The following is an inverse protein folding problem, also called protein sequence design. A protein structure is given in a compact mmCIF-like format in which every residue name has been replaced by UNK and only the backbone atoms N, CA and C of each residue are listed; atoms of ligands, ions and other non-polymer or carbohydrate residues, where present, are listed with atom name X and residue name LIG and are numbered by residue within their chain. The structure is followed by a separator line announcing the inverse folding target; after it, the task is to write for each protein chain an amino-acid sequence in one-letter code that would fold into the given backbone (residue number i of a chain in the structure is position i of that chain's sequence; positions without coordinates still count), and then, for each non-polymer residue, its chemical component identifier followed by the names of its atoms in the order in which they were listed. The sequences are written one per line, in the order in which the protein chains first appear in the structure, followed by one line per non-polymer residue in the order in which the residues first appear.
data_IF_386424261292
#
_entry.id   IF_386424261292
#
_cell.length_a   1.000
_cell.length_b   1.000
_cell.length_c   1.000
_cell.angle_alpha   90.00
_cell.angle_beta   90.00
_cell.angle_gamma   90.00
#
_symmetry.space_group_name_H-M   'P 1'
#
loop_
_entity.id
_entity.type
_entity.pdbx_description
1 polymer ?
#
# COMPACT_ATOMS: atom_id res chain seq x y z
N UNK A 1 15.29 -31.64 -19.23
CA UNK A 1 13.94 -31.95 -20.05
C UNK A 1 12.83 -32.45 -18.82
N UNK A 2 11.83 -31.96 -18.94
CA UNK A 2 10.55 -32.14 -18.43
C UNK A 2 9.57 -33.02 -18.88
N UNK A 3 9.37 -33.61 -18.07
CA UNK A 3 8.42 -34.76 -17.97
C UNK A 3 7.24 -35.11 -17.54
N UNK A 4 6.11 -35.14 -17.82
CA UNK A 4 4.43 -35.29 -17.11
C UNK A 4 4.20 -36.35 -17.15
N UNK A 5 3.62 -36.91 -16.40
CA UNK A 5 2.39 -38.19 -16.10
C UNK A 5 1.05 -37.83 -16.62
N UNK A 6 0.56 -38.30 -17.84
CA UNK A 6 -0.95 -38.36 -17.96
C UNK A 6 -2.04 -38.89 -17.14
N UNK A 7 -2.62 -38.54 -16.46
CA UNK A 7 -3.66 -39.34 -15.58
C UNK A 7 -4.43 -40.29 -16.71
N UNK A 8 -4.19 -40.72 -18.01
CA UNK A 8 -4.53 -41.41 -18.72
C UNK A 8 -4.37 -43.14 -18.29
N UNK A 9 -5.05 -44.15 -18.98
CA UNK A 9 -4.84 -45.45 -18.62
C UNK A 9 -3.28 -46.47 -18.80
N UNK A 10 -3.05 -45.71 -19.51
CA UNK A 10 -1.28 -45.98 -20.04
C UNK A 10 -0.13 -45.44 -19.66
N UNK A 11 -0.47 -44.78 -18.07
CA UNK A 11 0.88 -44.09 -17.52
C UNK A 11 1.94 -44.05 -18.15
N UNK A 12 2.26 -43.24 -19.57
CA UNK A 12 3.44 -43.23 -19.87
C UNK A 12 3.63 -41.72 -20.06
N UNK A 13 5.33 -41.67 -19.13
CA UNK A 13 5.83 -40.67 -19.74
C UNK A 13 5.93 -39.94 -20.56
N UNK A 14 5.19 -38.11 -20.81
CA UNK A 14 5.74 -37.60 -21.89
C UNK A 14 6.48 -36.46 -21.93
N UNK A 15 7.43 -36.37 -22.67
CA UNK A 15 8.60 -35.38 -22.89
C UNK A 15 7.47 -33.84 -23.02
N UNK A 16 7.30 -33.13 -22.51
CA UNK A 16 6.96 -31.57 -22.44
C UNK A 16 7.53 -30.69 -23.47
N UNK A 17 9.05 -30.74 -22.83
CA UNK A 17 10.11 -29.77 -23.57
C UNK A 17 11.82 -30.18 -23.02
N UNK A 18 12.57 -29.77 -23.80
CA UNK A 18 13.81 -30.14 -23.90
C UNK A 18 14.46 -28.50 -23.94
N UNK A 19 15.33 -28.24 -22.85
CA UNK A 19 16.51 -27.83 -23.48
C UNK A 19 17.50 -27.51 -23.62
N UNK A 20 18.53 -26.96 -24.06
CA UNK A 20 20.01 -27.57 -24.23
C UNK A 20 20.80 -25.76 -23.79
N UNK A 21 21.42 -26.34 -22.84
CA UNK A 21 22.62 -25.23 -22.47
C UNK A 21 23.38 -24.62 -23.12
N UNK A 22 23.54 -23.41 -23.86
CA UNK A 22 24.60 -22.68 -24.23
C UNK A 22 26.19 -23.23 -23.59
N UNK A 23 25.79 -23.52 -22.15
CA UNK A 23 27.43 -23.33 -21.69
C UNK A 23 27.57 -24.95 -21.32
N UNK A 24 28.55 -25.67 -21.32
CA UNK A 24 29.33 -27.10 -21.22
C UNK A 24 28.70 -27.66 -19.93
N UNK A 25 28.41 -26.71 -19.08
CA UNK A 25 27.97 -26.89 -17.13
C UNK A 25 26.69 -26.29 -16.86
N UNK A 26 25.69 -26.63 -17.03
CA UNK A 26 24.45 -26.48 -16.34
C UNK A 26 24.99 -26.52 -14.68
N UNK A 27 23.90 -25.85 -13.96
CA UNK A 27 24.13 -26.17 -12.53
C UNK A 27 22.33 -26.71 -11.71
N UNK A 28 22.19 -27.42 -11.02
CA UNK A 28 20.78 -27.50 -10.74
C UNK A 28 19.91 -26.26 -10.44
N UNK A 29 20.22 -25.26 -9.98
CA UNK A 29 19.69 -23.94 -9.85
C UNK A 29 19.47 -23.49 -11.36
N UNK A 30 19.94 -24.09 -12.35
CA UNK A 30 19.54 -23.48 -13.76
C UNK A 30 18.41 -23.86 -14.50
N UNK A 31 18.39 -25.55 -14.08
CA UNK A 31 17.56 -26.48 -14.50
C UNK A 31 16.25 -26.43 -13.24
N UNK A 32 16.29 -25.67 -12.09
CA UNK A 32 15.21 -25.72 -11.66
C UNK A 32 14.62 -24.02 -12.19
N UNK A 33 15.38 -23.00 -11.99
CA UNK A 33 14.84 -21.99 -12.47
C UNK A 33 14.09 -22.31 -13.92
N UNK A 34 14.37 -23.12 -15.16
CA UNK A 34 13.68 -23.59 -16.06
C UNK A 34 12.49 -24.28 -15.32
N UNK A 35 12.83 -24.90 -15.28
CA UNK A 35 11.09 -25.95 -14.83
C UNK A 35 10.54 -24.94 -14.37
N UNK A 36 10.62 -24.21 -13.02
CA UNK A 36 9.64 -23.03 -12.76
C UNK A 36 8.93 -22.50 -13.63
N UNK A 37 9.84 -21.61 -14.76
CA UNK A 37 9.17 -20.93 -15.45
C UNK A 37 8.20 -21.55 -16.35
N UNK A 38 8.55 -22.68 -16.88
CA UNK A 38 7.59 -23.10 -17.66
C UNK A 38 6.51 -23.96 -17.32
N UNK A 39 6.53 -24.59 -15.81
CA UNK A 39 5.84 -24.63 -15.17
C UNK A 39 4.23 -23.72 -14.78
N UNK A 40 5.16 -22.19 -14.50
CA UNK A 40 4.46 -21.42 -14.72
C UNK A 40 3.58 -20.62 -15.83
N UNK A 41 4.67 -21.31 -17.22
CA UNK A 41 4.04 -20.96 -18.32
C UNK A 41 2.87 -21.61 -18.86
N UNK A 42 3.06 -22.98 -18.30
CA UNK A 42 2.02 -24.04 -18.95
C UNK A 42 0.66 -23.90 -17.96
N UNK A 43 1.25 -23.73 -16.49
CA UNK A 43 -0.35 -23.90 -15.35
C UNK A 43 -0.99 -22.18 -15.52
N UNK A 44 -0.59 -21.59 -16.34
CA UNK A 44 -1.71 -19.97 -16.99
C UNK A 44 -2.51 -19.75 -15.30
N UNK A 45 -2.77 -20.46 -14.67
CA UNK A 45 -3.71 -20.37 -13.21
C UNK A 45 -3.34 -18.92 -12.77
N UNK A 46 -4.63 -18.16 -12.51
CA UNK A 46 -4.85 -16.77 -12.09
C UNK A 46 -4.31 -17.05 -10.29
N UNK A 47 -4.65 -18.22 -9.96
CA UNK A 47 -4.14 -18.65 -8.33
C UNK A 47 -2.49 -18.24 -8.65
N UNK A 48 -1.44 -19.00 -9.42
CA UNK A 48 -0.22 -18.61 -9.50
C UNK A 48 0.38 -16.98 -9.28
N UNK A 49 -0.39 -16.55 -10.16
CA UNK A 49 -0.43 -14.78 -10.09
C UNK A 49 -0.77 -14.01 -8.93
N UNK A 50 -1.94 -14.46 -8.27
CA UNK A 50 -2.32 -13.90 -7.38
C UNK A 50 -1.72 -14.10 -5.51
N UNK A 51 -1.32 -15.80 -5.85
CA UNK A 51 -0.01 -15.87 -4.96
C UNK A 51 1.42 -14.91 -4.63
N UNK A 52 1.91 -15.00 -5.79
CA UNK A 52 3.02 -14.06 -6.58
C UNK A 52 3.10 -12.57 -5.97
N UNK A 53 1.43 -12.26 -6.50
CA UNK A 53 1.18 -10.75 -5.67
C UNK A 53 1.38 -10.41 -4.45
N UNK A 54 0.72 -11.72 -3.50
CA UNK A 54 1.17 -11.51 -1.85
C UNK A 54 2.76 -11.99 -1.54
N UNK A 55 3.53 -12.55 -2.56
CA UNK A 55 5.09 -12.53 -2.09
C UNK A 55 5.80 -11.43 -2.62
N UNK A 56 5.33 -10.67 -3.26
CA UNK A 56 6.58 -9.09 -2.89
C UNK A 56 6.92 -8.85 -1.86
N UNK A 57 8.19 -9.49 -1.63
CA UNK A 57 8.67 -9.55 -0.42
C UNK A 57 8.68 -7.74 -0.08
N UNK A 58 8.09 -7.36 1.38
CA UNK A 58 8.42 -6.16 1.54
C UNK A 58 9.57 -5.94 1.80
N UNK A 59 10.37 -4.87 1.69
CA UNK A 59 11.82 -4.23 1.21
C UNK A 59 11.89 -4.16 3.00
N UNK A 60 13.03 -5.49 3.73
CA UNK A 60 13.22 -5.29 4.70
C UNK A 60 13.78 -3.97 5.93
N UNK A 61 13.88 -2.89 5.15
CA UNK A 61 14.35 -1.75 5.03
C UNK A 61 13.32 -0.51 5.61
N UNK A 62 12.21 -1.34 5.82
CA UNK A 62 11.10 -0.86 6.68
C UNK A 62 10.65 -0.73 7.72
N UNK A 63 11.04 0.46 8.45
CA UNK A 63 10.92 0.56 10.31
C UNK A 63 9.64 0.32 10.83
N UNK A 64 8.57 0.42 9.84
CA UNK A 64 6.99 0.19 10.18
C UNK A 64 6.23 -0.52 9.50
N UNK A 65 5.30 -1.23 10.05
CA UNK A 65 4.14 -1.85 9.24
C UNK A 65 2.91 -1.41 8.96
N UNK A 66 2.67 -0.10 9.07
CA UNK A 66 1.26 0.68 8.52
C UNK A 66 1.98 1.71 7.64
N UNK A 67 1.32 1.14 6.32
CA UNK A 67 1.48 1.50 5.25
C UNK A 67 0.69 3.03 4.96
N UNK A 68 0.72 3.94 4.35
CA UNK A 68 -0.08 5.31 3.87
C UNK A 68 -2.24 4.69 3.90
N UNK A 69 -2.05 3.68 2.88
CA UNK A 69 -3.09 3.02 2.79
C UNK A 69 -3.51 2.68 4.25
N UNK A 70 -3.24 1.92 5.27
CA UNK A 70 -3.24 1.48 6.55
C UNK A 70 -3.81 2.51 7.24
N UNK A 71 -2.75 4.14 7.04
CA UNK A 71 -3.72 4.86 8.00
C UNK A 71 -4.61 5.34 7.29
N UNK A 72 -5.27 5.43 5.94
CA UNK A 72 -6.29 6.28 5.42
C UNK A 72 -7.37 5.01 6.10
N UNK A 73 -7.24 4.14 5.68
CA UNK A 73 -8.37 2.85 7.16
C UNK A 73 -8.73 3.27 8.20
N UNK A 74 -7.56 3.57 9.04
CA UNK A 74 -7.76 4.44 10.26
C UNK A 74 -8.61 5.19 10.49
N UNK A 75 -8.60 6.51 9.89
CA UNK A 75 -9.47 7.11 9.68
C UNK A 75 -11.21 7.19 9.31
N UNK A 76 -11.33 5.90 8.72
CA UNK A 76 -12.66 4.95 8.15
C UNK A 76 -13.80 5.68 9.19
N UNK A 77 -12.80 5.25 10.76
CA UNK A 77 -13.73 4.89 12.26
C UNK A 77 -14.57 6.48 12.78
N UNK A 78 -13.26 7.39 12.34
CA UNK A 78 -14.07 8.84 12.23
C UNK A 78 -14.67 9.36 11.37
N UNK A 79 -14.43 9.12 9.87
CA UNK A 79 -15.02 9.34 8.72
C UNK A 79 -15.59 8.18 7.80
N UNK A 80 -16.44 7.90 8.24
CA UNK A 80 -17.10 6.34 7.14
C UNK A 80 -17.05 6.76 6.10
N UNK A 81 -17.30 8.17 5.40
CA UNK A 81 -17.14 8.01 3.77
C UNK A 81 -15.89 7.48 3.15
N UNK A 82 -14.83 7.95 3.85
CA UNK A 82 -13.35 7.65 3.81
C UNK A 82 -13.47 5.98 2.73
N UNK A 83 -14.57 5.07 3.16
CA UNK A 83 -14.42 3.72 2.82
C UNK A 83 -14.76 4.01 1.22
N UNK A 84 -15.36 4.81 0.65
CA UNK A 84 -15.73 4.87 -0.56
C UNK A 84 -14.82 5.06 -1.52
N UNK A 85 -14.14 6.41 -0.75
CA UNK A 85 -13.16 7.23 -1.64
C UNK A 85 -11.24 6.59 -1.51
N UNK A 86 -11.53 5.63 -0.50
CA UNK A 86 -9.96 4.63 -0.41
C UNK A 86 -10.33 3.82 -1.86
N UNK A 87 -11.38 3.36 -1.77
CA UNK A 87 -11.94 2.23 -2.80
C UNK A 87 -11.51 2.64 -4.54
N UNK A 88 -12.23 3.96 -4.33
CA UNK A 88 -12.25 4.52 -6.00
C UNK A 88 -10.49 5.16 -6.32
N UNK A 89 -9.62 5.61 -5.00
CA UNK A 89 -8.46 5.84 -5.06
C UNK A 89 -7.70 4.55 -5.39
N UNK A 90 -8.28 3.53 -4.83
CA UNK A 90 -7.81 2.31 -5.45
C UNK A 90 -8.00 1.46 -7.00
N UNK A 91 -8.88 2.23 -7.26
CA UNK A 91 -9.72 1.18 -8.90
C UNK A 91 -8.62 2.48 -9.57
N UNK A 92 -8.28 3.83 -9.38
CA UNK A 92 -7.96 4.59 -10.42
C UNK A 92 -6.16 4.62 -9.86
N UNK A 93 -5.60 4.15 -9.03
CA UNK A 93 -4.33 4.70 -9.07
C UNK A 93 -3.41 3.71 -8.99
N UNK A 94 -2.46 3.22 -9.26
CA UNK A 94 -1.74 2.39 -8.34
C UNK A 94 -0.02 2.50 -8.34
N UNK A 95 0.47 2.52 -7.84
CA UNK A 95 -0.08 2.55 -6.36
C UNK A 95 -0.57 3.58 -5.54
N UNK A 96 -1.16 2.92 -4.29
CA UNK A 96 -1.90 4.27 -3.98
C UNK A 96 -1.31 5.47 -3.18
N UNK A 97 -2.18 6.95 -3.62
CA UNK A 97 -1.18 8.10 -3.19
C UNK A 97 -1.39 8.80 -2.15
N UNK A 98 -0.86 8.12 -1.43
CA UNK A 98 -1.17 8.36 0.29
C UNK A 98 -1.07 9.95 0.84
N UNK A 99 -0.07 10.35 0.43
CA UNK A 99 0.41 11.89 0.66
C UNK A 99 -0.96 12.61 -0.32
N UNK A 100 -1.14 12.60 -1.55
CA UNK A 100 -2.14 13.19 -2.39
C UNK A 100 -4.04 12.77 -1.38
N UNK A 101 -3.84 11.45 -1.49
CA UNK A 101 -4.94 11.24 -0.81
C UNK A 101 -5.50 11.80 0.93
N UNK A 102 -4.26 11.67 1.58
CA UNK A 102 -4.61 12.49 2.79
C UNK A 102 -4.85 14.17 2.63
N UNK A 103 -3.82 14.76 1.46
CA UNK A 103 -4.19 15.76 1.55
C UNK A 103 -5.67 16.09 1.18
N UNK A 104 -6.55 15.86 -0.30
CA UNK A 104 -7.98 15.53 -0.71
C UNK A 104 -8.52 15.32 0.37
N UNK A 105 -9.03 14.29 1.23
CA UNK A 105 -9.67 13.65 1.61
C UNK A 105 -9.48 13.64 3.27
N UNK A 106 -8.67 13.40 3.65
CA UNK A 106 -8.93 13.58 5.24
C UNK A 106 -8.40 14.70 6.00
N UNK A 107 -7.42 15.59 5.49
CA UNK A 107 -6.80 16.46 6.05
C UNK A 107 -8.16 17.75 6.24
N UNK A 108 -8.79 18.16 4.91
CA UNK A 108 -10.15 19.13 5.20
C UNK A 108 -11.15 18.33 6.30
N UNK A 109 -11.34 17.12 6.46
CA UNK A 109 -12.36 16.66 7.68
C UNK A 109 -11.75 17.00 9.35
N UNK A 110 -10.19 16.88 9.70
CA UNK A 110 -9.95 16.78 10.68
C UNK A 110 -10.72 18.14 11.44
N UNK A 111 -10.57 19.35 10.74
CA UNK A 111 -10.64 20.67 11.34
C UNK A 111 -12.14 20.55 11.79
N UNK A 112 -13.24 20.03 11.07
CA UNK A 112 -14.41 19.47 11.48
C UNK A 112 -14.71 18.72 12.94
N UNK A 113 -13.93 18.01 12.42
CA UNK A 113 -14.31 16.97 13.96
C UNK A 113 -13.77 17.37 15.06
N UNK A 114 -12.41 17.88 15.33
CA UNK A 114 -12.20 18.77 16.32
C UNK A 114 -13.08 20.26 16.65
N UNK A 115 -13.93 20.41 16.24
CA UNK A 115 -15.19 21.59 16.56
C UNK A 115 -16.28 20.89 17.25
N UNK A 116 -16.83 19.62 16.85
CA UNK A 116 -18.04 19.04 17.24
C UNK A 116 -17.40 18.06 18.45
N UNK A 117 -15.85 17.61 18.86
CA UNK A 117 -15.65 16.40 19.90
C UNK A 117 -15.56 17.21 20.82
N UNK A 118 -15.74 16.22 21.86
CA UNK A 118 -15.54 16.60 23.50
C UNK A 118 -13.84 16.19 23.73
N UNK A 119 -13.38 16.76 24.90
CA UNK A 119 -11.85 15.93 25.30
C UNK A 119 -11.70 14.65 25.30
N UNK A 120 -12.84 13.83 25.62
CA UNK A 120 -12.05 12.40 25.50
C UNK A 120 -12.08 11.70 24.20
N UNK A 121 -12.88 12.86 23.45
CA UNK A 121 -12.54 12.21 21.78
C UNK A 121 -11.58 12.59 21.47
N UNK A 122 -11.36 13.90 21.51
CA UNK A 122 -9.91 14.55 20.90
C UNK A 122 -8.34 13.66 21.48
N UNK A 123 -8.61 13.40 22.64
CA UNK A 123 -7.78 12.21 23.30
C UNK A 123 -7.69 11.30 22.32
N UNK A 124 -8.75 10.19 22.15
CA UNK A 124 -8.86 9.36 21.76
C UNK A 124 -8.19 9.46 20.20
N UNK A 125 -8.84 10.46 19.34
CA UNK A 125 -8.42 10.38 18.15
C UNK A 125 -7.21 11.51 18.29
N UNK A 126 -6.40 11.97 19.02
CA UNK A 126 -4.78 11.93 18.79
C UNK A 126 -3.93 10.74 18.87
N UNK A 127 -4.46 9.93 19.64
CA UNK A 127 -4.42 8.49 19.89
C UNK A 127 -4.02 7.83 18.49
N UNK A 128 -4.69 8.08 17.47
CA UNK A 128 -4.51 7.51 16.34
C UNK A 128 -3.31 7.91 15.85
N UNK A 129 -2.77 9.51 16.14
CA UNK A 129 -1.76 9.83 15.39
C UNK A 129 -0.45 9.54 15.87
N UNK A 130 -0.49 8.82 17.03
CA UNK A 130 0.49 7.99 18.28
C UNK A 130 1.00 7.09 17.76
N UNK A 131 -0.18 6.27 17.51
CA UNK A 131 -0.37 4.88 17.28
C UNK A 131 0.43 4.58 16.04
N UNK A 132 -0.32 5.18 14.85
CA UNK A 132 -0.11 5.22 13.19
C UNK A 132 1.73 5.65 13.12
N UNK A 133 1.70 6.69 14.11
CA UNK A 133 3.14 7.35 13.80
C UNK A 133 4.23 6.43 14.35
N UNK A 134 3.89 5.76 15.23
CA UNK A 134 4.85 4.86 15.80
C UNK A 134 5.27 3.48 15.12
N UNK A 135 4.22 2.94 14.32
CA UNK A 135 4.21 1.68 13.83
C UNK A 135 4.24 1.99 11.97
N UNK A 136 4.08 3.58 11.58
CA UNK A 136 4.29 3.96 10.55
C UNK A 136 5.52 3.67 9.96
N UNK A 137 5.49 3.26 8.73
CA UNK A 137 6.38 3.63 7.97
C UNK A 137 6.94 5.14 7.38
N UNK A 138 7.95 5.20 6.90
CA UNK A 138 8.83 6.35 6.74
C UNK A 138 7.96 7.68 5.78
N UNK A 139 6.84 7.13 5.18
CA UNK A 139 5.74 7.78 4.08
C UNK A 139 4.75 8.30 5.02
N UNK A 140 4.13 7.10 5.92
CA UNK A 140 3.03 7.45 6.99
C UNK A 140 3.67 7.87 7.91
N UNK A 141 4.43 8.14 8.03
CA UNK A 141 5.05 9.39 9.54
C UNK A 141 4.96 10.40 8.66
N UNK A 142 5.80 10.63 7.57
CA UNK A 142 5.64 12.24 6.92
C UNK A 142 4.12 13.04 6.47
N UNK A 143 3.42 11.77 6.21
CA UNK A 143 2.15 12.46 5.77
C UNK A 143 1.67 12.87 7.31
N UNK A 144 1.53 12.21 7.93
CA UNK A 144 1.05 12.82 9.49
C UNK A 144 1.27 14.08 9.67
N UNK A 145 2.79 13.95 9.75
CA UNK A 145 3.51 15.26 10.44
C UNK A 145 3.34 16.62 9.21
N UNK A 146 4.16 16.24 8.17
CA UNK A 146 3.87 17.44 7.20
C UNK A 146 2.42 17.64 6.22
N UNK A 147 1.44 16.67 6.21
CA UNK A 147 0.12 16.61 5.46
C UNK A 147 -0.93 17.09 6.39
N UNK A 148 -0.71 16.24 7.36
CA UNK A 148 -2.11 16.22 8.62
C UNK A 148 -1.96 17.20 9.24
N UNK A 149 -0.75 17.22 9.82
CA UNK A 149 -0.67 18.23 11.21
C UNK A 149 -0.32 18.98 10.63
N UNK A 150 0.25 19.77 9.61
CA UNK A 150 0.72 21.00 9.02
C UNK A 150 -0.61 21.69 8.20
N UNK A 151 -1.38 21.27 8.00
CA UNK A 151 -2.98 21.55 7.39
C UNK A 151 -3.90 22.25 8.44
N UNK A 152 -3.64 21.76 9.85
CA UNK A 152 -4.07 22.51 10.75
C UNK A 152 -3.55 24.45 11.35
N UNK A 153 -4.71 24.90 11.63
CA UNK A 153 -4.67 26.07 12.16
C UNK A 153 -4.27 26.14 13.36
N UNK A 154 -3.33 27.03 14.31
CA UNK A 154 -2.65 26.82 15.18
C UNK A 154 -3.89 26.22 16.72
N UNK A 155 -4.74 26.83 17.01
CA UNK A 155 -5.99 25.97 18.10
C UNK A 155 -5.98 25.03 17.86
N UNK A 156 -6.68 24.04 16.59
CA UNK A 156 -7.04 22.85 15.99
C UNK A 156 -5.34 21.92 16.63
N UNK A 157 -4.39 22.98 15.74
CA UNK A 157 -2.93 22.08 16.01
C UNK A 157 -3.02 21.55 17.74
N UNK A 158 -2.85 22.67 18.67
CA UNK A 158 -2.59 22.50 19.58
C UNK A 158 -3.65 21.76 20.24
N UNK A 159 -4.62 21.22 19.98
CA UNK A 159 -5.70 21.29 20.64
C UNK A 159 -5.29 19.50 20.61
N UNK A 160 -5.23 19.08 19.70
CA UNK A 160 -4.37 17.72 19.46
C UNK A 160 -3.17 17.51 20.07
N UNK A 161 -1.85 18.64 19.73
CA UNK A 161 -0.88 18.11 20.00
C UNK A 161 -0.63 18.10 21.45
N UNK A 162 -1.25 18.68 22.61
CA UNK A 162 -1.20 18.33 24.28
C UNK A 162 -1.25 16.56 24.32
N UNK A 163 -2.13 15.92 23.57
CA UNK A 163 -1.82 14.48 24.00
C UNK A 163 -1.28 13.69 22.69
N UNK A 164 -0.22 14.17 22.22
CA UNK A 164 1.01 13.52 21.66
C UNK A 164 1.86 12.50 22.67
N UNK A 165 2.30 11.90 22.42
CA UNK A 165 3.47 11.42 22.44
C UNK A 165 5.13 12.08 22.79
N UNK A 166 5.87 12.14 23.34
CA UNK A 166 6.96 12.82 22.88
C UNK A 166 7.52 12.81 21.34
N UNK A 167 7.77 11.65 20.82
CA UNK A 167 8.15 11.05 19.38
C UNK A 167 7.66 11.70 18.88
N UNK A 168 6.08 12.05 18.59
CA UNK A 168 5.37 12.75 17.82
C UNK A 168 5.41 13.92 17.87
N UNK A 169 4.87 14.52 19.41
CA UNK A 169 5.69 16.23 19.88
C UNK A 169 6.91 16.63 18.52
N UNK A 170 7.95 16.29 18.80
CA UNK A 170 9.27 16.64 18.40
C UNK A 170 8.91 16.58 17.25
N UNK A 171 8.49 15.39 16.16
CA UNK A 171 8.33 15.29 15.02
C UNK A 171 7.76 16.51 14.18
N UNK A 172 6.10 16.74 14.95
CA UNK A 172 5.33 18.10 14.67
C UNK A 172 6.19 19.36 14.59
N UNK A 173 6.69 19.48 15.71
CA UNK A 173 7.49 20.51 15.66
C UNK A 173 8.46 20.72 14.64
N UNK A 174 9.34 20.03 14.12
CA UNK A 174 10.05 20.01 12.98
C UNK A 174 9.52 20.12 11.79
N UNK A 175 8.54 19.43 11.89
CA UNK A 175 7.70 19.46 10.65
C UNK A 175 6.77 20.41 10.55
N UNK A 176 7.36 21.82 11.21
CA UNK A 176 6.13 23.02 11.52
C UNK A 176 6.80 24.15 10.53
N UNK A 177 8.18 23.56 10.38
CA UNK A 177 9.00 24.47 9.49
C UNK A 177 8.62 24.46 8.06
N UNK A 178 7.83 23.78 7.95
CA UNK A 178 7.63 23.01 6.44
C UNK A 178 5.86 23.79 6.42
N UNK A 179 5.68 23.83 7.06
CA UNK A 179 3.97 24.78 7.19
C UNK A 179 4.11 25.53 5.49
N UNK A 180 2.80 25.26 4.49
CA UNK A 180 2.84 25.97 3.58
C UNK A 180 3.68 26.19 2.79
N UNK A 181 4.69 25.14 2.80
CA UNK A 181 5.53 24.41 1.54
C UNK A 181 4.55 23.81 0.59
N UNK A 182 5.10 23.22 -0.82
CA UNK A 182 4.18 22.73 -1.94
C UNK A 182 4.79 21.31 -2.12
N UNK A 183 4.09 20.37 -1.42
CA UNK A 183 4.65 18.77 -1.22
C UNK A 183 4.34 18.44 -2.93
N UNK A 184 5.52 18.13 -3.95
CA UNK A 184 4.73 17.52 -4.96
C UNK A 184 4.38 16.38 -4.85
N UNK A 185 3.00 16.16 -5.60
CA UNK A 185 2.16 14.95 -5.88
C UNK A 185 2.95 13.60 -6.13
N UNK A 186 2.87 12.66 -5.89
CA UNK A 186 3.51 11.29 -6.09
C UNK A 186 3.63 11.16 -7.71
N UNK A 187 4.46 10.22 -8.28
CA UNK A 187 4.48 9.47 -9.26
C UNK A 187 3.89 8.63 -9.31
N UNK A 188 2.40 8.64 -10.11
CA UNK A 188 1.68 7.39 -10.09
C UNK A 188 1.17 7.12 -11.64
N UNK A 189 1.07 5.69 -12.02
CA UNK A 189 0.28 5.46 -13.16
C UNK A 189 -1.17 5.40 -13.28
N UNK A 190 -1.70 6.02 -13.57
CA UNK A 190 -3.48 6.07 -13.41
C UNK A 190 -3.86 4.17 -13.88
N UNK A 191 -5.02 3.86 -13.52
CA UNK A 191 -4.86 2.13 -14.07
C UNK A 191 -5.95 2.78 -14.98
N UNK A 192 -5.59 1.98 -16.21
CA UNK A 192 -6.14 2.12 -17.22
C UNK A 192 -7.51 1.67 -16.93
N UNK A 193 -8.72 1.86 -16.86
CA UNK A 193 -10.02 1.26 -17.15
C UNK A 193 -10.43 0.26 -18.07
N UNK A 194 -10.55 -1.38 -17.78
CA UNK A 194 -10.72 -2.17 -18.86
C UNK A 194 -11.89 -1.96 -19.48
N UNK A 195 -11.87 -1.55 -20.62
CA UNK A 195 -13.07 -1.58 -21.50
C UNK A 195 -13.99 -2.42 -21.86
N UNK A 196 -14.53 -2.73 -21.38
CA UNK A 196 -15.90 -3.67 -21.44
C UNK A 196 -15.75 -4.13 -23.03
N UNK A 197 -15.25 -4.52 -23.77
CA UNK A 197 -15.71 -4.81 -25.24
C UNK A 197 -16.84 -5.72 -24.58
N UNK A 198 -17.94 -5.71 -24.73
CA UNK A 198 -19.18 -6.36 -24.79
C UNK A 198 -19.19 -6.59 -26.94
N UNK A 199 -18.85 -7.48 -26.86
CA UNK A 199 -19.45 -8.04 -28.61
C UNK A 199 -20.63 -8.40 -28.13
N UNK A 200 -21.06 -7.73 -29.22
CA UNK A 200 -22.54 -7.75 -29.53
C UNK A 200 -22.21 -8.60 -30.51
N UNK A 201 -22.77 -10.19 -30.18
CA UNK A 201 -23.09 -11.11 -31.48
C UNK A 201 -24.88 -10.89 -31.29
#
# INVERSE_FOLDING_TARGET
SCTMTDEGPDNEWKTLATWLYDETVGTQKDADSIANDFIEGVSGTLAIKRAKQVKQKKKKDDDGTADPKFLAKRFVTYFPELREEIKNEEDCYFPFRGATFAKEHIAPKIPMYIKRANKNEIEKFANVFNVQYNNGDVDTRAIITIVLLNSLDDAEYNALYEHFNDELKVAALNARAFKGKTVKPEKVKKVKAKANTLTKN
#
